data_IF_128888027705
#
_entry.id   IF_128888027705
#
_cell.length_a   1.000
_cell.length_b   1.000
_cell.length_c   1.000
_cell.angle_alpha   90.00
_cell.angle_beta   90.00
_cell.angle_gamma   90.00
#
_symmetry.space_group_name_H-M   'P 1'
#
loop_
_entity.id
_entity.type
_entity.pdbx_description
1 polymer ?
#
# COMPACT_ATOMS: atom_id res chain seq x y z
N UNK A 1 -23.78 29.28 -5.54
CA UNK A 1 -23.72 27.79 -5.21
C UNK A 1 -22.61 27.48 -4.33
N UNK A 2 -22.30 26.54 -3.80
CA UNK A 2 -20.55 25.80 -3.08
C UNK A 2 -20.24 24.79 -4.15
N UNK A 3 -19.19 25.27 -4.58
CA UNK A 3 -18.29 24.82 -5.74
C UNK A 3 -18.22 22.70 -5.05
N UNK A 4 -17.65 22.07 -6.39
CA UNK A 4 -17.92 21.00 -6.18
C UNK A 4 -16.74 20.30 -4.86
N UNK A 5 -15.37 21.32 -5.03
CA UNK A 5 -14.31 21.12 -4.11
C UNK A 5 -14.31 20.92 -2.79
N UNK A 6 -15.16 22.74 -2.87
CA UNK A 6 -15.88 22.91 -1.41
C UNK A 6 -17.52 22.22 -0.29
N UNK A 7 -18.05 21.08 -1.56
CA UNK A 7 -19.12 20.30 -0.78
C UNK A 7 -17.83 19.01 -0.80
N UNK A 8 -17.18 18.65 -1.32
CA UNK A 8 -16.13 17.70 -0.54
C UNK A 8 -15.69 17.51 0.64
N UNK A 9 -15.02 19.20 0.00
CA UNK A 9 -14.57 19.17 1.70
C UNK A 9 -15.43 19.47 3.35
N UNK A 10 -16.37 19.90 3.66
CA UNK A 10 -17.47 19.73 4.01
C UNK A 10 -18.07 18.12 4.21
N UNK A 11 -17.99 17.64 3.64
CA UNK A 11 -18.34 16.09 3.51
C UNK A 11 -16.78 15.63 4.04
N UNK A 12 -16.02 15.16 4.18
CA UNK A 12 -14.87 15.10 5.36
C UNK A 12 -14.87 15.89 6.30
N UNK A 13 -15.41 17.46 6.22
CA UNK A 13 -15.19 17.72 7.58
C UNK A 13 -16.36 17.29 8.81
N UNK A 14 -17.13 16.64 8.23
CA UNK A 14 -18.86 16.35 8.64
C UNK A 14 -18.38 14.76 9.29
N UNK A 15 -17.39 13.64 8.52
CA UNK A 15 -17.22 12.71 8.57
C UNK A 15 -16.11 12.44 9.47
N UNK A 16 -15.40 13.90 9.98
CA UNK A 16 -14.29 14.13 11.37
C UNK A 16 -14.51 14.50 12.58
N UNK A 17 -16.55 14.80 13.07
CA UNK A 17 -16.98 15.76 13.98
C UNK A 17 -17.03 14.16 14.66
N UNK A 18 -17.40 13.20 14.48
CA UNK A 18 -17.05 11.78 15.60
C UNK A 18 -15.77 11.38 15.93
N UNK A 19 -15.12 12.09 15.62
CA UNK A 19 -13.35 11.58 15.64
C UNK A 19 -13.10 9.99 15.29
N UNK A 20 -12.72 9.47 14.27
CA UNK A 20 -13.00 8.00 13.88
C UNK A 20 -11.37 8.18 14.03
N UNK A 21 -11.01 6.55 14.55
CA UNK A 21 -9.56 6.08 14.22
C UNK A 21 -9.15 5.93 12.39
N UNK A 22 -10.39 5.41 12.10
CA UNK A 22 -10.44 5.20 10.37
C UNK A 22 -10.98 5.92 9.86
N UNK A 23 -10.43 6.67 8.27
CA UNK A 23 -11.51 7.26 7.50
C UNK A 23 -11.09 6.50 6.27
N UNK A 24 -11.60 6.86 4.96
CA UNK A 24 -11.86 6.02 3.98
C UNK A 24 -12.31 7.30 2.96
N UNK A 25 -11.30 7.30 1.83
CA UNK A 25 -11.64 8.95 0.96
C UNK A 25 -11.23 7.97 -0.13
N UNK A 26 -12.78 8.29 -0.97
CA UNK A 26 -12.71 7.53 -2.71
C UNK A 26 -12.40 8.92 -3.49
N UNK A 27 -11.39 8.61 -4.07
CA UNK A 27 -10.77 9.74 -5.13
C UNK A 27 -10.90 10.72 -4.29
N UNK A 28 -10.64 11.70 -3.39
CA UNK A 28 -10.41 13.16 -2.77
C UNK A 28 -9.74 14.23 -3.34
N UNK A 29 -9.11 14.09 -4.87
CA UNK A 29 -8.81 14.79 -5.33
C UNK A 29 -9.37 15.12 -6.56
N UNK A 30 -10.07 14.14 -7.20
CA UNK A 30 -11.12 14.30 -8.13
C UNK A 30 -11.87 15.24 -8.11
N UNK A 31 -11.35 16.05 -9.43
CA UNK A 31 -12.33 17.63 -10.04
C UNK A 31 -11.76 19.04 -9.49
N UNK A 32 -10.60 18.29 -8.83
CA UNK A 32 -9.23 19.57 -8.33
C UNK A 32 -8.67 19.80 -9.50
N UNK A 33 -8.11 20.75 -9.61
CA UNK A 33 -7.13 21.65 -9.74
C UNK A 33 -5.58 20.91 -8.81
N UNK A 34 -4.59 20.56 -9.75
CA UNK A 34 -3.41 20.34 -9.26
C UNK A 34 -2.85 21.09 -7.51
N UNK A 35 -3.08 21.95 -7.80
CA UNK A 35 -2.74 23.06 -6.16
C UNK A 35 -3.53 22.57 -5.39
N UNK A 36 -4.93 22.49 -5.55
CA UNK A 36 -6.14 21.92 -4.39
C UNK A 36 -6.24 20.95 -3.88
N UNK A 37 -5.48 19.94 -5.25
CA UNK A 37 -5.55 18.64 -5.04
C UNK A 37 -4.33 17.91 -3.89
N UNK A 38 -3.23 18.62 -4.11
CA UNK A 38 -2.10 19.23 -3.30
C UNK A 38 -2.25 19.68 -1.76
N UNK A 39 -3.03 19.95 -1.94
CA UNK A 39 -3.27 20.91 -0.49
C UNK A 39 -4.15 20.02 0.48
N UNK A 40 -5.36 19.21 -0.19
CA UNK A 40 -6.03 18.26 0.73
C UNK A 40 -5.04 17.05 0.57
N UNK A 41 -4.70 16.66 -0.05
CA UNK A 41 -3.56 15.48 0.23
C UNK A 41 -2.99 15.27 1.17
N UNK A 42 -2.02 16.64 1.69
CA UNK A 42 -1.60 17.25 2.82
C UNK A 42 -2.17 17.56 3.96
N UNK A 43 -3.49 17.65 3.67
CA UNK A 43 -4.34 18.61 4.82
C UNK A 43 -4.86 17.03 5.45
N UNK A 44 -4.69 15.87 4.80
CA UNK A 44 -4.97 14.42 4.95
C UNK A 44 -3.98 13.74 6.06
N UNK A 45 -2.99 13.62 4.90
CA UNK A 45 -1.38 13.64 6.26
C UNK A 45 -1.45 14.03 7.26
N UNK A 46 -1.21 15.43 7.63
CA UNK A 46 -1.32 16.20 8.49
C UNK A 46 -2.17 15.67 9.39
N UNK A 47 -3.71 15.27 9.07
CA UNK A 47 -4.61 14.66 10.27
C UNK A 47 -3.94 14.11 10.39
N UNK A 48 -3.73 12.60 9.69
CA UNK A 48 -3.94 11.30 10.09
C UNK A 48 -2.40 11.19 10.83
N UNK A 49 -1.23 12.43 10.67
CA UNK A 49 -0.44 12.47 11.88
C UNK A 49 -0.88 12.99 13.20
N UNK A 50 -1.61 14.21 13.22
CA UNK A 50 -1.68 14.70 13.77
C UNK A 50 -3.15 14.25 15.35
N UNK A 51 -3.81 13.50 14.57
CA UNK A 51 -4.59 13.03 15.01
C UNK A 51 -4.59 10.94 15.36
N UNK A 52 -3.63 10.35 15.27
CA UNK A 52 -3.36 8.82 14.71
C UNK A 52 -4.46 8.48 14.75
N UNK A 53 -4.97 9.08 13.48
CA UNK A 53 -6.27 8.43 12.65
C UNK A 53 -5.47 7.67 11.34
N UNK A 54 -5.71 6.55 11.10
CA UNK A 54 -5.33 6.05 9.82
C UNK A 54 -6.28 6.59 8.75
N UNK A 55 -6.00 7.04 7.22
CA UNK A 55 -6.79 7.18 6.29
C UNK A 55 -6.44 6.33 5.53
N UNK A 56 -7.52 5.75 4.54
CA UNK A 56 -7.05 5.12 3.50
C UNK A 56 -7.92 5.45 2.34
N UNK A 57 -7.33 5.86 1.69
CA UNK A 57 -7.66 6.31 0.10
C UNK A 57 -6.92 5.79 -1.21
N UNK A 58 -7.95 6.29 -2.04
CA UNK A 58 -7.82 5.75 -3.90
C UNK A 58 -7.61 7.25 -4.51
N UNK A 59 -6.24 7.11 -5.21
CA UNK A 59 -6.06 8.49 -6.10
C UNK A 59 -5.95 7.74 -7.33
N UNK A 60 -6.32 8.05 -8.26
CA UNK A 60 -6.92 7.83 -10.12
C UNK A 60 -5.83 8.30 -10.51
N UNK A 61 -4.58 9.18 -10.55
CA UNK A 61 -3.46 9.22 -10.94
C UNK A 61 -2.83 10.71 -10.01
N UNK A 62 -1.73 10.22 -9.30
CA UNK A 62 -1.26 11.16 -8.45
C UNK A 62 -0.16 11.90 -8.99
N UNK A 63 -0.57 13.25 -8.83
CA UNK A 63 0.87 14.13 -9.64
C UNK A 63 2.04 13.64 -8.15
N UNK A 64 3.04 13.99 -9.46
CA UNK A 64 4.68 13.42 -7.82
C UNK A 64 4.25 14.21 -6.45
N UNK A 65 3.85 15.46 -6.43
CA UNK A 65 3.60 16.07 -5.16
C UNK A 65 2.66 15.41 -4.28
N UNK A 66 1.56 14.74 -5.06
CA UNK A 66 0.59 13.61 -4.41
C UNK A 66 0.59 13.07 -3.88
N UNK A 67 1.79 11.87 -4.90
CA UNK A 67 2.34 10.83 -4.39
C UNK A 67 3.39 10.85 -3.13
N UNK A 68 4.00 11.93 -3.15
CA UNK A 68 4.95 11.95 -1.55
C UNK A 68 4.31 12.60 -0.78
N UNK A 69 2.88 12.35 -1.08
CA UNK A 69 2.56 12.33 0.50
C UNK A 69 1.81 11.18 0.78
N UNK A 70 1.93 9.99 0.63
CA UNK A 70 1.82 9.15 1.20
C UNK A 70 3.15 8.50 1.91
N UNK A 71 2.71 8.00 2.94
CA UNK A 71 3.38 6.88 3.97
C UNK A 71 3.84 5.52 3.57
N UNK A 72 2.42 5.00 2.87
CA UNK A 72 2.18 3.42 2.51
C UNK A 72 1.34 3.53 1.07
N UNK A 73 1.67 2.81 0.29
CA UNK A 73 1.25 2.17 -1.15
C UNK A 73 0.43 0.67 -1.05
N UNK A 74 -0.62 0.61 -1.78
CA UNK A 74 -0.90 -0.47 -2.41
C UNK A 74 -0.87 -0.61 -3.21
N UNK A 75 -0.59 -1.14 -4.43
CA UNK A 75 -0.75 -1.04 -5.79
C UNK A 75 -1.43 -2.46 -5.87
N UNK A 76 -2.62 -2.03 -7.05
CA UNK A 76 -3.42 -3.18 -7.49
C UNK A 76 -3.47 -3.28 -9.13
N UNK A 77 -3.12 -4.40 -9.39
CA UNK A 77 -3.06 -4.71 -10.53
C UNK A 77 -4.16 -6.03 -10.98
N UNK A 78 -5.26 -5.95 -12.23
CA UNK A 78 -6.02 -7.06 -12.02
C UNK A 78 -6.68 -8.09 -10.87
N UNK A 79 -6.78 -6.40 -9.87
CA UNK A 79 -7.76 -7.32 -8.31
C UNK A 79 -7.05 -7.59 -7.22
N UNK A 80 -5.12 -8.12 -7.97
CA UNK A 80 -4.22 -8.58 -6.82
C UNK A 80 -3.40 -7.07 -6.44
N UNK A 81 -2.90 -7.38 -5.05
CA UNK A 81 -1.58 -6.91 -5.02
C UNK A 81 -0.60 -7.12 -5.49
N UNK A 82 -0.28 -6.07 -6.48
CA UNK A 82 1.37 -5.68 -7.38
C UNK A 82 2.64 -5.33 -6.31
N UNK A 83 2.06 -4.38 -5.12
CA UNK A 83 2.53 -3.97 -4.13
C UNK A 83 2.05 -3.65 -3.02
N UNK A 84 2.78 -3.92 -1.94
CA UNK A 84 2.10 -3.54 -0.67
C UNK A 84 3.77 -2.87 0.12
N UNK A 85 3.63 -1.75 0.42
CA UNK A 85 4.68 -1.10 1.39
C UNK A 85 4.46 0.24 1.55
N UNK A 86 5.93 0.95 2.00
CA UNK A 86 6.49 2.18 1.91
C UNK A 86 6.31 2.98 0.78
N UNK A 87 5.64 4.00 0.49
CA UNK A 87 5.85 5.21 -0.83
C UNK A 87 6.89 5.31 -1.49
N UNK A 88 7.88 5.49 -0.12
CA UNK A 88 9.15 5.88 -0.20
C UNK A 88 10.19 4.70 -0.91
N UNK A 89 9.64 3.14 -0.62
CA UNK A 89 10.74 2.27 -1.45
C UNK A 89 10.38 1.73 -2.54
N UNK A 90 9.26 2.57 -3.18
CA UNK A 90 8.63 1.61 -4.37
C UNK A 90 9.45 1.90 -5.43
N UNK A 91 10.38 2.74 -5.42
CA UNK A 91 11.59 2.64 -6.72
C UNK A 91 12.39 1.81 -6.43
N UNK A 92 13.30 1.13 -5.73
CA UNK A 92 13.90 0.33 -5.10
C UNK A 92 13.22 -1.19 -5.61
N UNK A 93 12.01 -1.44 -4.88
CA UNK A 93 11.75 -2.14 -5.16
C UNK A 93 11.06 -2.51 -7.10
N UNK A 94 10.87 -1.48 -7.74
CA UNK A 94 10.81 -1.50 -9.14
C UNK A 94 12.18 -1.62 -9.96
N UNK A 95 13.06 -0.92 -9.27
CA UNK A 95 14.84 -1.80 -9.87
C UNK A 95 14.80 -3.21 -9.33
N UNK A 96 14.75 -3.76 -8.50
CA UNK A 96 14.83 -5.12 -8.33
C UNK A 96 13.87 -6.33 -9.07
N UNK A 97 12.55 -5.77 -9.88
CA UNK A 97 12.14 -6.05 -10.44
C UNK A 97 12.36 -5.88 -12.12
N UNK A 98 13.35 -5.24 -12.24
CA UNK A 98 14.27 -5.18 -13.51
C UNK A 98 13.85 -4.06 -14.08
N UNK A 99 12.86 -2.84 -13.48
CA UNK A 99 12.68 -1.84 -14.50
C UNK A 99 12.31 -0.43 -13.40
N UNK A 100 13.93 -0.46 -13.21
CA UNK A 100 14.59 0.98 -12.78
C UNK A 100 14.13 2.18 -13.06
N UNK A 101 13.50 3.44 -12.64
CA UNK A 101 13.55 4.68 -12.88
C UNK A 101 14.08 5.20 -13.98
N UNK A 102 13.59 6.05 -15.33
CA UNK A 102 14.37 6.79 -16.36
C UNK A 102 15.01 7.85 -15.45
N UNK A 103 16.01 7.91 -16.21
CA UNK A 103 16.23 9.50 -15.86
C UNK A 103 15.58 10.34 -16.48
N UNK A 104 15.04 11.63 -15.68
CA UNK A 104 14.17 12.54 -16.02
C UNK A 104 12.75 12.32 -15.85
N UNK A 105 12.29 10.78 -15.78
CA UNK A 105 11.25 11.02 -14.89
C UNK A 105 10.83 10.75 -13.45
N UNK A 106 9.58 10.82 -12.71
CA UNK A 106 9.48 10.68 -11.45
C UNK A 106 8.75 9.20 -11.59
N UNK A 107 8.89 8.70 -10.16
CA UNK A 107 8.26 7.25 -9.99
C UNK A 107 7.40 6.95 -9.63
N UNK A 108 6.63 7.83 -9.37
CA UNK A 108 5.13 7.88 -9.83
C UNK A 108 4.41 8.00 -10.79
N UNK A 109 4.86 8.72 -12.15
CA UNK A 109 4.67 8.47 -13.51
C UNK A 109 5.68 6.93 -14.38
N UNK A 110 6.49 6.67 -13.29
CA UNK A 110 6.79 5.35 -14.41
C UNK A 110 6.30 4.04 -13.58
N UNK A 111 5.43 4.35 -11.76
CA UNK A 111 4.76 3.28 -11.83
C UNK A 111 3.90 3.32 -12.33
N UNK A 112 2.88 4.81 -12.55
CA UNK A 112 1.84 4.57 -13.63
C UNK A 112 1.83 4.01 -14.93
N UNK A 113 2.90 4.30 -15.75
CA UNK A 113 3.58 3.68 -16.84
C UNK A 113 3.40 2.59 -17.02
N UNK A 114 4.02 1.38 -15.73
CA UNK A 114 4.15 0.26 -15.96
C UNK A 114 2.96 -0.10 -15.99
N UNK A 115 2.17 0.25 -15.18
CA UNK A 115 0.73 -0.71 -14.44
C UNK A 115 -0.15 -0.91 -15.36
N UNK A 116 0.41 1.01 -16.63
CA UNK A 116 -0.81 0.67 -17.56
C UNK A 116 -0.13 0.02 -19.08
N UNK A 117 1.51 0.28 -19.38
CA UNK A 117 1.38 -0.95 -19.82
C UNK A 117 1.01 -2.65 -19.40
N UNK A 118 0.97 -2.75 -18.46
CA UNK A 118 0.45 -4.07 -18.28
C UNK A 118 -0.58 -4.66 -18.46
N UNK A 119 -1.17 -3.14 -18.22
CA UNK A 119 -2.73 -3.64 -18.04
C UNK A 119 -2.92 -3.93 -19.74
N UNK A 120 -2.55 -2.90 -20.81
CA UNK A 120 -2.36 -3.56 -21.76
C UNK A 120 -1.94 -4.70 -22.21
N UNK A 121 -1.02 -5.53 -21.57
CA UNK A 121 -0.54 -6.36 -21.92
C UNK A 121 -1.46 -7.98 -21.59
N UNK A 122 -2.41 -7.49 -20.58
CA UNK A 122 -2.93 -8.67 -19.51
C UNK A 122 -4.33 -8.78 -19.85
N UNK A 123 -4.06 -8.16 -21.31
CA UNK A 123 -5.63 -8.89 -22.46
C UNK A 123 -5.52 -10.28 -22.78
N UNK A 124 -4.15 -10.63 -22.64
CA UNK A 124 -3.78 -12.10 -22.72
C UNK A 124 -3.09 -12.77 -21.88
N UNK A 125 -2.92 -12.40 -20.74
CA UNK A 125 -2.43 -13.55 -19.64
C UNK A 125 -2.79 -13.91 -18.27
N UNK A 126 -4.16 -13.80 -18.44
CA UNK A 126 -4.94 -13.87 -16.85
C UNK A 126 -4.50 -14.98 -15.94
N UNK A 127 -3.74 -15.76 -16.49
CA UNK A 127 -3.61 -17.25 -15.93
C UNK A 127 -2.35 -17.60 -14.75
N UNK A 128 -1.51 -16.58 -15.35
CA UNK A 128 -0.06 -17.42 -14.51
C UNK A 128 0.30 -16.26 -13.21
N UNK A 129 -0.63 -15.75 -12.46
CA UNK A 129 0.07 -15.27 -11.50
C UNK A 129 -0.22 -15.58 -9.59
N UNK A 130 -1.43 -16.29 -9.68
CA UNK A 130 -2.13 -16.88 -8.66
C UNK A 130 -0.94 -17.73 -7.63
N UNK A 131 -0.02 -18.31 -8.05
CA UNK A 131 0.93 -19.62 -7.45
C UNK A 131 1.89 -19.09 -6.26
N UNK A 132 2.31 -17.32 -6.25
CA UNK A 132 3.57 -17.00 -5.55
C UNK A 132 2.70 -16.56 -4.18
N UNK A 133 1.63 -15.76 -4.06
CA UNK A 133 0.81 -14.89 -3.30
C UNK A 133 0.03 -16.37 -2.06
N UNK A 134 0.67 -17.52 -1.97
CA UNK A 134 -0.24 -18.40 -0.72
C UNK A 134 0.38 -18.73 0.71
N UNK A 135 1.99 -18.23 0.61
CA UNK A 135 2.97 -18.87 1.25
C UNK A 135 3.63 -18.11 2.75
N UNK A 136 2.77 -17.32 3.23
CA UNK A 136 3.21 -16.45 4.65
C UNK A 136 2.47 -15.93 5.30
N UNK A 137 1.32 -16.41 5.83
CA UNK A 137 0.90 -16.40 6.78
C UNK A 137 0.38 -18.13 7.57
N UNK A 138 0.97 -18.04 8.59
CA UNK A 138 0.94 -19.84 9.70
C UNK A 138 1.90 -19.86 9.70
N UNK A 139 2.92 -19.98 11.22
CA UNK A 139 3.26 -20.49 11.88
C UNK A 139 3.97 -19.76 12.82
N UNK A 140 3.14 -19.69 14.57
CA UNK A 140 4.30 -18.59 15.26
C UNK A 140 3.35 -18.23 17.01
N UNK A 141 2.15 -19.42 16.85
CA UNK A 141 1.66 -19.42 18.10
C UNK A 141 1.89 -20.67 18.76
N UNK A 142 1.65 -20.91 20.02
CA UNK A 142 1.14 -22.01 20.73
C UNK A 142 2.01 -22.88 21.14
N UNK A 143 3.00 -23.20 22.17
CA UNK A 143 3.39 -24.30 22.54
C UNK A 143 4.41 -24.45 23.62
N UNK A 144 3.80 -24.16 25.05
CA UNK A 144 4.38 -24.13 26.12
C UNK A 144 3.54 -25.43 26.68
N UNK A 145 4.39 -26.48 27.06
CA UNK A 145 3.84 -27.74 27.61
C UNK A 145 5.46 -28.63 28.08
N UNK A 146 5.77 -28.63 29.62
CA UNK A 146 6.43 -29.66 30.31
C UNK A 146 6.36 -30.99 30.39
N UNK A 147 7.31 -31.88 30.19
CA UNK A 147 7.20 -33.40 31.04
C UNK A 147 8.88 -33.88 31.46
N UNK A 148 8.79 -34.15 32.20
CA UNK A 148 10.00 -34.97 32.74
C UNK A 148 10.35 -36.18 32.22
N UNK A 149 10.89 -36.88 32.27
CA UNK A 149 10.61 -38.23 32.74
C UNK A 149 11.79 -39.14 31.88
N UNK A 150 13.15 -39.68 32.52
CA UNK A 150 13.71 -40.94 32.46
C UNK A 150 13.95 -41.73 31.58
N UNK A 151 15.05 -42.58 31.29
CA UNK A 151 16.15 -43.62 31.60
C UNK A 151 16.61 -44.09 30.81
N UNK A 152 17.61 -45.05 30.01
CA UNK A 152 18.15 -46.22 29.47
C UNK A 152 18.49 -45.67 28.23
N UNK A 153 19.74 -46.36 27.56
CA UNK A 153 20.55 -46.95 27.77
C UNK A 153 21.97 -46.90 27.53
N UNK A 154 23.38 -47.79 28.58
CA UNK A 154 24.75 -48.43 27.75
C UNK A 154 24.58 -48.95 26.50
N UNK A 155 26.26 -48.59 26.14
CA UNK A 155 26.73 -50.07 25.50
C UNK A 155 28.11 -49.11 24.37
N UNK A 156 29.43 -49.02 24.85
CA UNK A 156 30.46 -49.86 24.49
C UNK A 156 30.43 -50.17 22.57
N UNK A 157 31.44 -49.44 21.85
CA UNK A 157 32.95 -49.73 21.71
C UNK A 157 33.53 -49.10 20.85
N UNK A 158 34.88 -48.58 21.19
CA UNK A 158 36.26 -50.08 21.26
C UNK A 158 36.76 -49.71 19.84
N UNK A 159 37.97 -49.56 19.39
CA UNK A 159 38.81 -49.15 18.45
C UNK A 159 39.91 -47.99 18.34
#
# INVERSE_FOLDING_TARGET
>A
GVSGGERKRLCIALELLPEPSLLFCDEPTSGLDSSMALIVARALSDLAHRTHMTIICSIHQPSTQVFNSFDQLLLLDGGHAAYQGPAKEVPAHLAELGHPTPDGWSTADWLMEIVVSRLMETHELVHASAARCGNRVGSGLGGAGDTSGASGASGVSGG
#
